data_IF_115053648892
#
_entry.id   IF_115053648892
#
_cell.length_a   1.000
_cell.length_b   1.000
_cell.length_c   1.000
_cell.angle_alpha   90.00
_cell.angle_beta   90.00
_cell.angle_gamma   90.00
#
_symmetry.space_group_name_H-M   'P 1'
#
loop_
_entity.id
_entity.type
_entity.pdbx_description
1 polymer ?
#
# COMPACT_ATOMS: atom_id res chain seq x y z
N UNK A 1 -15.14 -9.78 -6.46
CA UNK A 1 -14.54 -8.67 -5.96
C UNK A 1 -14.10 -7.74 -7.25
N UNK A 2 -12.59 -7.96 -7.62
CA UNK A 2 -12.27 -7.46 -8.85
C UNK A 2 -13.03 -6.83 -9.37
N UNK A 3 -13.63 -7.35 -10.20
CA UNK A 3 -14.79 -7.11 -11.52
C UNK A 3 -15.61 -6.19 -10.95
N UNK A 4 -16.60 -6.26 -10.01
CA UNK A 4 -17.66 -5.17 -9.14
C UNK A 4 -16.86 -4.07 -9.50
N UNK A 5 -15.10 -4.16 -8.79
CA UNK A 5 -14.66 -3.29 -8.26
C UNK A 5 -14.25 -2.19 -9.22
N UNK A 6 -14.33 -2.77 -10.34
CA UNK A 6 -13.45 -1.89 -11.55
C UNK A 6 -14.26 -1.28 -12.36
N UNK A 7 -15.79 -2.20 -12.55
CA UNK A 7 -16.71 -0.97 -12.67
C UNK A 7 -17.38 0.08 -12.07
N UNK A 8 -17.70 -0.24 -10.97
CA UNK A 8 -18.04 0.87 -10.41
C UNK A 8 -16.78 1.96 -9.83
N UNK A 9 -15.92 1.77 -9.73
CA UNK A 9 -14.62 2.71 -9.71
C UNK A 9 -14.52 3.46 -10.92
N UNK A 10 -14.66 2.78 -12.39
CA UNK A 10 -15.01 3.53 -13.69
C UNK A 10 -16.09 4.57 -13.37
N UNK A 11 -17.26 4.08 -13.23
CA UNK A 11 -18.49 4.97 -12.83
C UNK A 11 -18.15 6.15 -11.77
N UNK A 12 -17.69 6.04 -10.94
CA UNK A 12 -17.06 6.76 -10.09
C UNK A 12 -16.17 8.09 -10.30
N UNK A 13 -14.88 7.24 -11.55
CA UNK A 13 -14.28 8.62 -12.27
C UNK A 13 -15.36 9.58 -13.02
N UNK A 14 -15.86 8.49 -14.01
CA UNK A 14 -17.12 9.58 -14.75
C UNK A 14 -17.86 10.52 -13.76
N UNK A 15 -18.83 10.08 -13.21
CA UNK A 15 -19.45 10.83 -12.21
C UNK A 15 -18.47 12.32 -11.71
N UNK A 16 -17.37 11.95 -10.60
CA UNK A 16 -16.68 13.25 -10.63
C UNK A 16 -16.06 14.28 -11.95
N UNK A 17 -15.91 13.72 -12.81
CA UNK A 17 -15.42 14.37 -14.14
C UNK A 17 -16.44 14.92 -14.40
N UNK A 18 -17.89 14.20 -14.39
CA UNK A 18 -18.56 15.30 -14.82
C UNK A 18 -19.30 16.18 -13.91
N UNK A 19 -19.20 16.30 -12.29
CA UNK A 19 -19.25 16.66 -11.19
C UNK A 19 -18.46 18.44 -11.59
N UNK A 20 -17.37 18.18 -12.07
CA UNK A 20 -16.29 19.51 -12.00
C UNK A 20 -15.44 19.08 -10.99
N UNK A 21 -14.13 19.49 -10.85
CA UNK A 21 -13.06 20.18 -10.38
C UNK A 21 -12.84 20.52 -9.40
N UNK A 22 -14.29 21.76 -8.94
CA UNK A 22 -14.05 23.19 -8.27
C UNK A 22 -14.18 22.89 -6.71
N UNK A 23 -14.62 21.68 -6.71
CA UNK A 23 -14.82 21.10 -5.25
C UNK A 23 -13.69 20.10 -4.56
N UNK A 24 -13.23 20.64 -3.45
CA UNK A 24 -12.17 19.72 -2.79
C UNK A 24 -12.26 18.66 -2.66
N UNK A 25 -13.42 18.03 -2.03
CA UNK A 25 -14.06 16.66 -1.74
C UNK A 25 -13.96 15.92 -3.25
N UNK A 26 -15.00 16.64 -4.61
CA UNK A 26 -14.54 15.92 -5.72
C UNK A 26 -13.43 15.22 -6.35
N UNK A 27 -12.60 16.17 -5.73
CA UNK A 27 -11.08 16.16 -6.24
C UNK A 27 -11.03 14.90 -5.49
N UNK A 28 -10.70 14.92 -4.26
CA UNK A 28 -10.45 13.76 -3.16
C UNK A 28 -10.65 12.66 -4.15
N UNK A 29 -12.42 12.29 -4.17
CA UNK A 29 -13.11 11.19 -4.31
C UNK A 29 -12.61 10.58 -5.69
N UNK A 30 -12.61 11.39 -6.88
CA UNK A 30 -11.81 11.49 -7.86
C UNK A 30 -10.34 10.45 -7.65
N UNK A 31 -9.44 11.17 -6.50
CA UNK A 31 -8.22 10.76 -6.99
C UNK A 31 -8.21 9.24 -6.11
N UNK A 32 -8.95 9.07 -4.59
CA UNK A 32 -9.36 7.91 -4.39
C UNK A 32 -9.88 6.82 -5.00
N UNK A 33 -11.30 6.84 -6.02
CA UNK A 33 -11.01 6.29 -7.44
C UNK A 33 -10.84 6.01 -8.39
N UNK A 34 -9.64 6.85 -8.34
CA UNK A 34 -8.81 6.34 -9.87
C UNK A 34 -7.70 5.36 -8.68
N UNK A 35 -6.89 5.79 -7.57
CA UNK A 35 -5.95 4.59 -6.92
C UNK A 35 -6.65 3.56 -6.69
N UNK A 36 -7.81 3.69 -6.50
CA UNK A 36 -8.51 1.88 -6.25
C UNK A 36 -8.62 1.30 -7.65
N UNK A 37 -9.41 1.88 -8.76
CA UNK A 37 -9.25 1.32 -9.86
C UNK A 37 -7.63 1.07 -10.49
N UNK A 38 -6.78 1.63 -9.96
CA UNK A 38 -5.44 0.89 -10.38
C UNK A 38 -4.91 0.54 -9.40
N UNK A 39 -5.16 -0.14 -8.35
CA UNK A 39 -5.19 -1.11 -7.60
C UNK A 39 -5.67 -2.30 -8.12
N UNK A 40 -7.14 -2.28 -8.26
CA UNK A 40 -7.76 -3.56 -8.62
C UNK A 40 -7.21 -3.71 -9.81
N UNK A 41 -7.07 -3.54 -10.79
CA UNK A 41 -6.33 -3.40 -12.17
C UNK A 41 -4.90 -4.60 -12.16
N UNK A 42 -4.27 -3.74 -11.15
CA UNK A 42 -3.27 -4.83 -10.77
C UNK A 42 -3.36 -6.57 -10.45
N UNK A 43 -4.69 -6.29 -9.21
CA UNK A 43 -4.92 -7.31 -8.52
C UNK A 43 -5.28 -7.89 -9.57
N UNK A 44 -6.25 -7.53 -10.57
CA UNK A 44 -6.76 -8.46 -11.47
C UNK A 44 -5.06 -9.15 -12.51
N UNK A 45 -4.04 -8.65 -12.85
CA UNK A 45 -3.31 -9.30 -13.50
C UNK A 45 -2.19 -9.98 -12.57
N UNK A 46 -2.38 -10.12 -11.22
CA UNK A 46 -1.91 -10.56 -10.09
C UNK A 46 -2.62 -12.39 -9.88
N UNK A 47 -3.69 -11.79 -10.01
CA UNK A 47 -5.03 -12.89 -9.86
C UNK A 47 -5.25 -13.94 -11.39
N UNK A 48 -4.84 -13.74 -12.61
CA UNK A 48 -4.02 -13.96 -13.66
C UNK A 48 -2.50 -15.08 -13.85
N UNK A 49 -1.78 -14.28 -13.67
CA UNK A 49 -0.28 -14.77 -12.59
C UNK A 49 -0.61 -16.22 -12.06
N UNK A 50 -1.99 -16.15 -11.26
CA UNK A 50 -1.64 -17.86 -10.53
C UNK A 50 -2.52 -18.64 -11.05
N UNK A 51 -3.28 -18.34 -12.17
CA UNK A 51 -3.74 -19.36 -12.73
C UNK A 51 -2.51 -20.74 -13.59
N UNK A 52 -3.41 -21.62 -12.75
CA UNK A 52 -2.21 -23.11 -13.17
C UNK A 52 -2.15 -23.27 -14.68
N UNK A 53 -3.22 -23.29 -15.29
CA UNK A 53 -3.54 -22.76 -16.96
C UNK A 53 -2.46 -22.71 -17.82
N UNK A 54 -2.02 -20.98 -17.55
CA UNK A 54 -1.26 -20.17 -18.01
C UNK A 54 0.35 -20.79 -17.83
N UNK A 55 0.64 -21.49 -17.04
CA UNK A 55 2.03 -22.56 -16.61
C UNK A 55 2.57 -23.31 -18.23
N UNK A 56 1.97 -24.17 -18.44
CA UNK A 56 1.89 -24.62 -19.48
C UNK A 56 1.74 -24.03 -20.74
N UNK A 57 1.67 -22.63 -21.46
CA UNK A 57 1.78 -21.89 -22.27
C UNK A 57 2.96 -21.41 -22.55
N UNK A 58 3.68 -21.46 -23.63
CA UNK A 58 4.97 -21.23 -24.60
C UNK A 58 4.93 -19.29 -24.42
N UNK A 59 4.67 -18.94 -23.44
CA UNK A 59 4.82 -17.26 -22.86
C UNK A 59 6.14 -16.57 -23.32
N UNK A 60 6.65 -15.70 -23.73
CA UNK A 60 7.75 -15.40 -24.22
C UNK A 60 8.24 -14.70 -22.66
N UNK A 61 7.53 -14.68 -21.55
CA UNK A 61 8.15 -14.10 -20.16
C UNK A 61 7.26 -15.52 -18.91
N UNK A 62 8.33 -15.28 -18.11
CA UNK A 62 7.99 -16.27 -16.51
C UNK A 62 6.60 -15.42 -15.86
N UNK A 63 5.46 -15.62 -16.11
CA UNK A 63 3.87 -14.95 -15.12
C UNK A 63 4.41 -14.73 -14.08
N UNK A 64 5.37 -15.67 -12.76
CA UNK A 64 5.74 -15.65 -11.82
C UNK A 64 6.41 -14.34 -11.68
N UNK A 65 7.46 -13.84 -12.52
CA UNK A 65 8.64 -13.20 -12.44
C UNK A 65 7.87 -11.50 -12.56
N UNK A 66 6.64 -11.51 -13.56
CA UNK A 66 6.00 -10.34 -13.92
C UNK A 66 5.13 -10.02 -12.42
N UNK A 67 4.96 -11.01 -11.85
CA UNK A 67 3.87 -11.14 -10.83
C UNK A 67 4.73 -10.02 -9.41
N UNK A 68 6.00 -10.07 -9.29
CA UNK A 68 6.72 -8.49 -8.25
C UNK A 68 6.44 -7.54 -9.15
N UNK A 69 6.47 -7.27 -10.57
CA UNK A 69 6.08 -5.86 -10.51
C UNK A 69 4.76 -5.51 -10.64
N UNK A 70 3.72 -6.29 -10.72
CA UNK A 70 2.65 -6.17 -10.46
C UNK A 70 2.14 -6.00 -8.68
N UNK A 71 2.88 -6.83 -7.96
CA UNK A 71 2.77 -6.69 -6.79
C UNK A 71 3.26 -5.17 -6.02
N UNK A 72 4.41 -5.10 -6.64
CA UNK A 72 5.09 -3.76 -6.07
C UNK A 72 4.35 -2.19 -6.49
N UNK A 73 3.74 -2.29 -7.97
CA UNK A 73 3.21 -1.25 -8.51
C UNK A 73 1.62 -1.06 -7.90
N UNK A 74 0.92 -2.31 -7.27
CA UNK A 74 -0.42 -2.31 -6.77
C UNK A 74 -0.29 -1.92 -4.83
N UNK A 75 1.26 -2.23 -4.64
CA UNK A 75 1.10 -1.67 -3.15
C UNK A 75 1.60 0.02 -3.00
N UNK A 76 2.23 0.67 -4.38
CA UNK A 76 2.09 2.04 -4.29
C UNK A 76 0.09 2.70 -4.49
N UNK A 77 -0.50 1.71 -5.23
CA UNK A 77 -1.65 2.64 -5.77
C UNK A 77 -2.93 2.33 -4.18
N UNK A 78 -2.57 1.07 -2.93
CA UNK A 78 -3.07 0.66 -2.24
C UNK A 78 -2.44 2.10 -0.73
N UNK A 79 -1.03 2.11 -0.89
CA UNK A 79 -0.71 3.17 0.02
C UNK A 79 -1.12 4.99 -0.94
N UNK A 80 -1.66 5.00 -1.83
CA UNK A 80 -1.86 6.70 -2.32
C UNK A 80 -3.48 6.46 -1.64
N UNK A 81 -4.59 5.23 -1.81
CA UNK A 81 -5.82 5.32 -1.79
C UNK A 81 -5.18 5.70 0.09
N UNK A 82 -4.28 5.21 0.30
CA UNK A 82 -4.63 4.95 2.50
C UNK A 82 -4.12 6.85 2.34
N UNK A 83 -3.44 7.20 1.34
CA UNK A 83 -3.02 9.18 2.12
C UNK A 83 -4.14 10.01 1.84
N UNK A 84 -5.13 9.64 0.60
CA UNK A 84 -6.19 10.29 0.13
C UNK A 84 -7.36 9.96 0.99
N UNK A 85 -7.43 8.80 1.66
CA UNK A 85 -8.56 8.11 3.06
C UNK A 85 -7.84 9.25 4.07
N UNK A 86 -6.85 9.48 4.16
CA UNK A 86 -6.50 10.12 5.19
C UNK A 86 -6.22 11.76 5.23
N UNK A 87 -6.42 12.05 4.25
CA UNK A 87 -6.87 13.54 3.99
C UNK A 87 -8.25 14.02 4.04
N UNK A 88 -9.15 12.99 3.39
CA UNK A 88 -10.34 12.99 3.55
C UNK A 88 -10.96 13.00 4.97
N UNK A 89 -10.26 12.32 5.38
CA UNK A 89 -10.76 12.16 7.22
C UNK A 89 -10.39 13.60 7.72
N UNK A 90 -9.46 14.11 7.29
CA UNK A 90 -9.16 15.41 8.04
C UNK A 90 -9.63 16.51 7.58
N UNK A 91 -9.81 16.21 6.23
CA UNK A 91 -11.19 17.51 6.00
C UNK A 91 -12.65 17.43 6.58
N UNK A 92 -12.78 16.18 7.10
CA UNK A 92 -14.26 15.77 7.64
C UNK A 92 -14.25 16.28 9.21
N UNK A 93 -12.97 16.21 9.75
CA UNK A 93 -12.76 16.52 11.47
C UNK A 93 -13.03 17.73 11.06
N UNK A 94 -11.96 18.73 10.51
CA UNK A 94 -11.87 20.09 10.56
C UNK A 94 -13.51 20.86 10.03
N UNK A 95 -13.99 19.90 9.12
CA UNK A 95 -15.50 20.96 8.63
C UNK A 95 -16.12 20.91 10.36
N UNK A 96 -16.15 19.76 10.70
CA UNK A 96 -17.34 19.38 12.18
C UNK A 96 -16.31 20.28 13.15
N UNK A 97 -15.35 20.33 13.51
CA UNK A 97 -14.40 21.00 14.62
C UNK A 97 -14.46 22.69 14.49
N UNK A 98 -14.55 22.91 12.84
CA UNK A 98 -13.61 24.21 12.92
C UNK A 98 -14.84 24.76 11.56
N UNK A 99 -15.77 25.01 11.35
CA UNK A 99 -16.60 24.97 10.30
C UNK A 99 -16.35 26.15 9.58
N UNK A 100 -15.99 27.20 10.28
CA UNK A 100 -15.67 28.85 9.97
C UNK A 100 -14.18 28.74 9.75
N UNK A 101 -13.30 27.80 9.67
CA UNK A 101 -12.30 27.76 8.84
C UNK A 101 -11.79 27.37 7.57
N UNK A 102 -12.59 25.75 7.50
CA UNK A 102 -12.67 24.70 6.61
C UNK A 102 -12.09 25.31 5.37
N UNK A 103 -13.25 26.50 4.61
CA UNK A 103 -13.04 26.94 3.43
C UNK A 103 -11.82 27.78 3.16
N UNK A 104 -10.95 27.89 4.18
CA UNK A 104 -9.91 28.65 4.00
C UNK A 104 -8.58 27.64 4.11
N UNK A 105 -8.78 26.81 4.75
CA UNK A 105 -8.11 25.36 5.15
C UNK A 105 -8.16 24.42 4.01
N UNK A 106 -8.51 24.30 3.68
CA UNK A 106 -8.84 23.25 2.67
C UNK A 106 -9.35 24.23 1.27
N UNK A 107 -8.52 23.81 -0.20
CA UNK A 107 -8.77 24.48 -1.30
C UNK A 107 -8.76 23.71 -1.88
N UNK A 108 -9.62 23.41 -3.28
CA UNK A 108 -9.17 22.84 -4.25
C UNK A 108 -7.73 22.71 -4.57
N UNK A 109 -6.63 23.86 -4.59
CA UNK A 109 -5.22 23.39 -5.29
C UNK A 109 -4.62 22.98 -4.05
N UNK A 110 -5.04 23.20 -2.59
CA UNK A 110 -4.04 22.34 -1.41
C UNK A 110 -4.52 21.01 -2.03
N UNK A 111 -5.59 20.31 -2.18
CA UNK A 111 -6.11 19.17 -2.14
C UNK A 111 -5.71 18.55 -3.55
N UNK A 112 -5.34 19.21 -4.45
CA UNK A 112 -3.99 18.59 -5.63
C UNK A 112 -2.77 18.50 -5.29
N UNK A 113 -2.39 19.52 -4.61
CA UNK A 113 -0.83 19.20 -4.22
C UNK A 113 -0.81 18.47 -3.52
N UNK A 114 -1.32 17.95 -2.29
CA UNK A 114 -1.57 17.00 -1.75
C UNK A 114 -1.51 15.80 -2.35
N UNK A 115 -2.40 15.38 -2.85
CA UNK A 115 -2.66 14.21 -3.75
C UNK A 115 -1.61 13.89 -4.96
N UNK A 116 -0.52 15.03 -5.79
CA UNK A 116 0.24 14.73 -6.30
C UNK A 116 1.58 14.03 -5.48
N UNK A 117 1.93 15.21 -4.09
CA UNK A 117 2.86 15.25 -3.69
C UNK A 117 2.48 13.53 -2.68
N UNK A 118 1.32 12.66 -2.34
CA UNK A 118 1.34 11.70 -1.85
C UNK A 118 1.74 10.46 -2.84
N UNK A 119 1.36 10.98 -4.03
CA UNK A 119 1.01 9.73 -5.37
C UNK A 119 3.31 9.81 -5.54
N UNK A 120 3.70 11.30 -5.98
CA UNK A 120 5.06 11.27 -6.16
C UNK A 120 5.99 10.52 -4.89
N UNK A 121 5.75 10.75 -3.46
CA UNK A 121 5.89 10.28 -2.24
C UNK A 121 6.05 8.63 -2.39
N UNK A 122 5.34 7.87 -2.71
CA UNK A 122 4.88 6.59 -2.43
C UNK A 122 5.30 6.02 -3.53
N UNK A 123 5.55 6.64 -5.31
CA UNK A 123 6.54 6.40 -6.42
C UNK A 123 7.91 6.47 -5.62
N UNK A 124 8.35 7.42 -5.36
CA UNK A 124 9.56 7.57 -4.75
C UNK A 124 10.18 6.58 -3.87
N UNK A 125 9.53 6.15 -3.30
CA UNK A 125 9.54 5.12 -1.86
C UNK A 125 9.86 3.58 -2.62
N UNK A 126 8.98 3.26 -3.77
CA UNK A 126 9.17 1.89 -4.05
C UNK A 126 10.21 2.20 -5.09
N UNK A 127 10.52 3.25 -5.50
CA UNK A 127 11.83 3.74 -6.70
C UNK A 127 12.80 2.73 -6.44
N UNK A 128 13.76 2.38 -5.31
CA UNK A 128 14.71 1.62 -5.35
C UNK A 128 15.10 0.34 -4.94
N UNK A 129 13.07 -0.07 -5.42
CA UNK A 129 12.96 -1.71 -5.52
C UNK A 129 12.89 -1.98 -7.09
N UNK A 130 12.35 -1.02 -7.97
CA UNK A 130 12.58 -1.31 -9.13
C UNK A 130 13.72 -0.85 -9.68
N UNK A 131 14.92 -0.73 -8.95
CA UNK A 131 16.05 -0.23 -9.44
C UNK A 131 16.69 -1.34 -9.48
N UNK A 132 17.07 -2.26 -8.10
CA UNK A 132 17.29 -3.16 -7.64
C UNK A 132 17.18 -4.29 -8.43
N UNK A 133 15.62 -4.55 -8.58
CA UNK A 133 15.32 -5.72 -9.54
C UNK A 133 15.36 -5.34 -11.06
N UNK A 134 15.95 -5.82 -11.76
CA UNK A 134 15.62 -5.97 -13.28
C UNK A 134 15.28 -6.71 -14.32
N UNK A 135 14.49 -6.62 -15.30
CA UNK A 135 13.88 -7.96 -16.01
C UNK A 135 15.07 -7.74 -16.96
N UNK A 136 15.53 -9.03 -17.35
CA UNK A 136 16.78 -9.09 -18.58
C UNK A 136 16.39 -10.69 -19.19
N UNK A 137 16.66 -10.36 -20.45
CA UNK A 137 16.23 -11.96 -21.07
C UNK A 137 17.43 -12.93 -20.66
N UNK A 138 17.05 -14.10 -19.92
CA UNK A 138 17.53 -15.38 -19.42
C UNK A 138 17.45 -16.42 -20.58
N UNK A 139 18.34 -16.88 -21.05
CA UNK A 139 18.09 -18.51 -21.50
C UNK A 139 17.53 -19.35 -20.92
N UNK A 140 16.95 -19.98 -21.21
CA UNK A 140 16.18 -21.42 -20.72
C UNK A 140 16.76 -22.66 -21.30
N UNK A 141 17.37 -23.59 -20.85
CA UNK A 141 17.96 -24.85 -21.40
C UNK A 141 16.85 -25.96 -21.71
N UNK A 142 15.62 -25.45 -20.78
CA UNK A 142 14.31 -27.10 -21.16
C UNK A 142 13.30 -26.05 -22.02
N UNK A 143 13.53 -24.51 -22.27
CA UNK A 143 12.86 -24.67 -23.51
C UNK A 143 13.30 -24.22 -25.09
N UNK A 144 14.43 -24.00 -24.82
CA UNK A 144 15.59 -23.38 -25.85
C UNK A 144 15.33 -22.06 -26.11
N UNK A 145 15.01 -21.23 -25.35
CA UNK A 145 14.85 -19.95 -25.97
C UNK A 145 15.03 -18.79 -25.12
N UNK A 146 15.14 -17.88 -25.46
CA UNK A 146 15.38 -16.75 -24.41
C UNK A 146 14.05 -16.36 -23.78
N UNK A 147 14.40 -16.17 -22.28
CA UNK A 147 12.92 -15.58 -21.66
C UNK A 147 13.13 -14.59 -20.83
N UNK A 148 11.92 -13.68 -21.05
CA UNK A 148 11.95 -12.23 -19.75
C UNK A 148 11.91 -12.94 -18.29
N UNK A 149 13.19 -12.35 -17.61
CA UNK A 149 12.81 -12.23 -16.45
C UNK A 149 14.00 -12.04 -15.61
N UNK A 150 13.48 -12.27 -13.91
CA UNK A 150 14.04 -11.09 -13.22
C UNK A 150 15.28 -11.50 -12.74
N UNK A 151 16.39 -10.40 -12.83
CA UNK A 151 17.55 -10.59 -12.21
C UNK A 151 17.99 -9.36 -10.79
N UNK A 152 18.73 -9.85 -10.12
CA UNK A 152 18.43 -8.77 -8.68
C UNK A 152 20.18 -8.80 -8.54
N UNK A 153 20.62 -7.57 -8.21
CA UNK A 153 21.88 -6.50 -8.38
C UNK A 153 21.85 -7.33 -6.14
N UNK A 154 23.71 -7.80 -6.59
CA UNK A 154 24.18 -7.69 -5.10
C UNK A 154 23.43 -7.10 -3.72
N UNK A 155 22.93 -5.66 -4.12
CA UNK A 155 22.55 -5.13 -2.79
C UNK A 155 21.13 -5.20 -2.28
N UNK A 156 20.59 -5.81 -3.43
CA UNK A 156 18.84 -5.87 -3.56
C UNK A 156 18.24 -6.63 -2.33
N UNK A 157 19.09 -7.33 -1.14
CA UNK A 157 18.23 -7.58 -0.13
C UNK A 157 18.06 -6.32 0.99
N UNK A 158 19.34 -5.72 0.86
CA UNK A 158 19.33 -4.79 2.05
C UNK A 158 18.17 -3.56 1.57
N UNK A 159 18.64 -3.57 0.60
CA UNK A 159 17.72 -2.34 -0.23
C UNK A 159 15.97 -2.64 -0.34
N UNK A 160 15.50 -3.91 -0.52
CA UNK A 160 14.36 -4.20 -0.09
C UNK A 160 13.94 -4.37 1.63
N UNK A 161 14.49 -4.77 2.00
CA UNK A 161 14.28 -4.70 3.28
C UNK A 161 14.35 -2.80 4.05
N UNK A 162 15.24 -2.17 3.36
CA UNK A 162 14.62 -0.80 3.71
C UNK A 162 13.48 -0.04 3.38
N UNK A 163 13.21 -0.53 1.31
CA UNK A 163 11.79 -0.09 1.08
C UNK A 163 10.51 -0.71 1.66
N UNK A 164 10.93 -1.62 2.39
CA UNK A 164 9.74 -2.35 2.90
C UNK A 164 9.37 -1.63 3.96
N UNK A 165 10.65 -1.25 4.93
CA UNK A 165 10.45 -0.41 5.83
C UNK A 165 9.71 1.09 5.52
N UNK A 166 10.10 1.78 4.72
CA UNK A 166 9.88 3.07 4.49
C UNK A 166 8.41 3.06 3.71
N UNK A 167 8.20 1.81 3.34
CA UNK A 167 6.57 1.52 1.96
C UNK A 167 5.49 1.45 3.45
N UNK A 168 5.85 0.92 4.55
CA UNK A 168 5.13 0.77 5.65
C UNK A 168 4.88 2.14 6.38
N UNK A 169 6.01 2.95 6.59
CA UNK A 169 6.07 3.38 7.83
C UNK A 169 4.93 4.69 7.88
N UNK A 170 4.64 5.17 6.60
CA UNK A 170 4.11 6.32 6.53
C UNK A 170 2.29 5.88 6.31
N UNK A 171 2.05 5.01 5.98
CA UNK A 171 0.77 4.20 5.64
C UNK A 171 0.42 3.91 7.08
N UNK A 172 0.68 3.28 8.21
CA UNK A 172 0.90 3.25 9.53
C UNK A 172 0.88 4.73 10.44
N UNK A 173 1.19 5.52 10.09
CA UNK A 173 1.02 6.85 10.17
C UNK A 173 -0.11 7.20 10.04
N UNK A 174 -0.66 7.42 8.91
CA UNK A 174 -2.13 7.65 8.51
C UNK A 174 -2.93 6.87 9.35
N UNK A 175 -2.96 5.31 9.16
CA UNK A 175 -3.80 4.22 9.71
C UNK A 175 -4.16 5.01 11.52
N UNK A 176 -2.63 5.46 12.15
CA UNK A 176 -2.97 5.80 13.49
C UNK A 176 -4.01 7.13 13.32
N UNK A 177 -3.39 8.04 12.48
CA UNK A 177 -3.91 9.31 12.68
C UNK A 177 -5.60 9.09 12.05
N UNK A 178 -5.81 8.31 10.83
CA UNK A 178 -7.73 8.25 10.60
C UNK A 178 -8.37 7.65 11.62
N UNK A 179 -7.44 6.36 12.35
CA UNK A 179 -7.99 6.11 14.30
C UNK A 179 -8.46 6.94 14.72
N UNK A 180 -7.64 7.91 15.27
CA UNK A 180 -7.60 9.31 16.28
C UNK A 180 -8.43 10.18 15.38
N UNK A 181 -8.58 10.99 14.26
CA UNK A 181 -9.64 11.49 13.64
C UNK A 181 -11.34 11.08 13.75
N UNK A 182 -10.83 9.67 13.35
CA UNK A 182 -12.79 8.73 13.44
C UNK A 182 -13.31 9.01 14.96
N UNK A 183 -12.30 9.09 15.84
CA UNK A 183 -12.63 8.65 17.69
C UNK A 183 -13.12 9.90 17.68
N UNK A 184 -12.71 11.24 17.50
CA UNK A 184 -12.90 12.65 17.73
C UNK A 184 -14.03 12.87 16.64
N UNK A 185 -14.30 12.78 15.72
CA UNK A 185 -15.41 12.49 15.16
C UNK A 185 -16.40 12.22 15.19
N UNK A 186 -16.68 10.77 15.82
CA UNK A 186 -17.78 10.09 16.78
C UNK A 186 -18.07 10.92 18.09
N UNK A 187 -16.95 11.33 18.46
CA UNK A 187 -17.28 12.17 19.91
C UNK A 187 -18.28 13.64 19.95
N UNK A 188 -17.87 14.44 18.62
CA UNK A 188 -18.00 15.72 18.98
C UNK A 188 -19.73 15.50 17.46
N UNK A 189 -19.79 14.59 17.14
CA UNK A 189 -21.09 14.09 16.69
C UNK A 189 -22.34 13.76 17.63
N UNK A 190 -21.78 13.01 18.50
CA UNK A 190 -22.60 12.61 19.84
C UNK A 190 -23.01 13.99 20.55
N UNK A 191 -21.75 14.74 21.22
CA UNK A 191 -22.32 15.88 21.60
C UNK A 191 -23.11 16.76 20.57
N UNK A 192 -22.82 17.12 19.43
CA UNK A 192 -23.64 17.97 18.55
C UNK A 192 -25.37 17.38 18.76
N UNK A 193 -25.29 16.42 18.62
CA UNK A 193 -26.74 15.16 18.93
C UNK A 193 -27.61 15.43 19.75
N UNK A 194 -26.87 15.36 21.46
CA UNK A 194 -27.46 15.77 22.32
C UNK A 194 -27.88 16.74 22.40
N UNK A 195 -26.68 18.16 22.25
CA UNK A 195 -27.04 19.60 22.51
C UNK A 195 -28.57 20.01 21.76
N UNK A 196 -28.87 19.19 20.37
CA UNK A 196 -29.96 19.28 19.55
C UNK A 196 -31.35 18.55 20.33
N UNK A 197 -30.91 18.07 20.79
CA UNK A 197 -32.14 17.10 21.46
C UNK A 197 -32.63 17.75 22.76
N UNK A 198 -31.37 18.73 23.56
CA UNK A 198 -31.67 19.53 24.79
C UNK A 198 -32.43 20.90 23.98
N UNK A 199 -32.51 21.45 22.76
CA UNK A 199 -32.80 22.62 22.13
C UNK A 199 -34.00 22.43 21.09
N UNK A 200 -35.08 22.00 21.42
CA UNK A 200 -36.36 21.98 20.94
C UNK A 200 -36.70 23.06 20.48
N UNK A 201 -36.07 23.80 19.14
CA UNK A 201 -36.72 25.15 18.98
C UNK A 201 -35.85 25.89 17.28
N UNK A 202 -36.03 24.76 16.42
CA UNK A 202 -35.99 25.98 14.77
C UNK A 202 -36.20 24.68 13.71
N UNK A 203 -37.63 24.50 13.10
CA UNK A 203 -37.68 23.43 11.94
C UNK A 203 -36.91 23.59 10.82
N UNK A 204 -36.11 24.71 10.47
CA UNK A 204 -35.18 25.38 9.76
C UNK A 204 -33.81 25.07 9.35
N UNK A 205 -33.45 24.71 10.80
CA UNK A 205 -31.84 23.81 10.63
C UNK A 205 -32.07 22.39 10.45
N UNK A 206 -33.08 21.93 10.35
CA UNK A 206 -33.17 20.36 10.66
C UNK A 206 -32.89 19.73 8.67
N UNK A 207 -32.96 20.58 7.91
CA UNK A 207 -32.80 19.71 6.56
C UNK A 207 -31.03 20.52 6.05
N UNK A 208 -30.45 21.15 6.61
CA UNK A 208 -29.49 21.40 5.95
C UNK A 208 -28.60 20.74 7.15
N UNK A 209 -29.10 20.00 8.80
CA UNK A 209 -28.54 19.43 9.12
C UNK A 209 -28.54 17.82 8.85
N UNK A 210 -29.51 17.24 8.06
CA UNK A 210 -29.46 16.11 7.79
C UNK A 210 -28.66 15.61 6.59
N UNK A 211 -28.34 16.54 5.76
CA UNK A 211 -27.19 16.42 5.17
C UNK A 211 -25.89 16.16 5.57
N UNK A 212 -25.41 17.21 6.81
CA UNK A 212 -24.05 17.24 6.84
C UNK A 212 -24.33 15.75 8.04
N UNK A 213 -25.26 15.33 8.89
CA UNK A 213 -25.01 13.79 8.95
C UNK A 213 -25.25 12.56 8.29
N UNK A 214 -25.74 13.18 6.93
CA UNK A 214 -25.49 11.66 5.84
C UNK A 214 -24.08 11.92 5.93
N UNK A 215 -23.30 13.13 5.22
CA UNK A 215 -21.83 13.22 4.62
C UNK A 215 -21.09 12.48 6.20
N UNK A 216 -20.90 12.87 7.09
CA UNK A 216 -20.34 12.20 8.37
C UNK A 216 -20.70 10.60 8.76
N UNK A 217 -21.87 9.99 8.50
CA UNK A 217 -22.29 8.66 8.73
C UNK A 217 -21.54 8.05 7.47
N UNK A 218 -21.14 8.73 6.39
CA UNK A 218 -20.72 8.11 5.28
C UNK A 218 -19.28 7.56 5.15
N UNK A 219 -18.79 9.23 6.04
CA UNK A 219 -17.52 8.77 6.39
C UNK A 219 -16.63 8.05 8.08
N UNK A 220 -17.78 7.97 8.55
CA UNK A 220 -17.52 7.30 9.75
C UNK A 220 -17.78 5.26 8.84
N UNK A 221 -18.77 5.07 8.06
CA UNK A 221 -18.78 3.72 7.58
C UNK A 221 -16.97 3.82 6.68
N UNK A 222 -16.82 4.52 5.96
CA UNK A 222 -15.61 4.59 5.14
C UNK A 222 -14.29 4.03 6.59
N UNK A 223 -14.22 5.28 7.43
CA UNK A 223 -13.19 5.22 8.27
C UNK A 223 -13.42 3.75 9.02
N UNK A 224 -14.52 2.91 9.57
CA UNK A 224 -14.46 1.82 10.40
C UNK A 224 -13.88 0.59 9.02
N UNK A 225 -14.30 1.07 7.99
CA UNK A 225 -14.32 -0.39 6.90
C UNK A 225 -12.21 -0.42 6.60
N UNK A 226 -12.34 0.83 6.79
CA UNK A 226 -10.87 0.89 6.46
C UNK A 226 -10.20 0.26 7.61
N UNK A 227 -10.23 0.89 8.95
CA UNK A 227 -9.44 0.33 9.94
C UNK A 227 -9.76 -1.38 9.83
N UNK A 228 -11.15 -1.72 9.50
CA UNK A 228 -11.23 -3.14 9.68
C UNK A 228 -10.14 -4.04 8.72
N UNK A 229 -10.32 -3.20 7.23
CA UNK A 229 -9.44 -3.93 6.56
C UNK A 229 -8.14 -3.43 6.57
N UNK A 230 -7.92 -2.50 7.27
CA UNK A 230 -6.18 -2.13 6.98
C UNK A 230 -5.27 -2.50 8.58
N UNK A 231 -5.90 -3.32 9.56
CA UNK A 231 -5.73 -3.67 11.18
C UNK A 231 -4.75 -4.72 10.92
N UNK A 232 -4.76 -5.81 9.79
CA UNK A 232 -4.52 -6.91 10.40
C UNK A 232 -3.15 -6.70 9.53
N UNK A 233 -3.33 -6.25 8.60
CA UNK A 233 -1.65 -5.81 7.53
C UNK A 233 -0.85 -5.27 8.81
N UNK A 234 -1.28 -4.18 8.70
CA UNK A 234 -0.65 -3.26 9.93
C UNK A 234 0.19 -4.17 11.38
N UNK A 235 -0.98 -4.54 11.87
CA UNK A 235 -0.04 -5.35 13.00
C UNK A 235 0.94 -6.60 12.75
N UNK A 236 0.68 -6.70 11.36
CA UNK A 236 1.53 -8.25 11.24
C UNK A 236 3.05 -7.48 10.80
N UNK A 237 2.68 -6.04 10.40
CA UNK A 237 3.84 -5.20 10.52
C UNK A 237 4.42 -5.14 11.21
N UNK A 238 4.06 -4.07 12.17
CA UNK A 238 4.46 -4.12 13.87
C UNK A 238 5.24 -5.71 14.29
N UNK A 239 4.45 -6.70 14.30
CA UNK A 239 4.85 -7.83 14.81
C UNK A 239 6.18 -8.24 14.29
N UNK A 240 6.64 -7.97 12.64
CA UNK A 240 7.64 -7.78 11.76
C UNK A 240 8.90 -7.14 12.65
N UNK A 241 7.85 -5.74 12.86
CA UNK A 241 9.14 -4.67 13.19
C UNK A 241 9.79 -5.13 14.83
N UNK A 242 9.08 -5.88 15.48
CA UNK A 242 9.43 -6.17 17.50
C UNK A 242 10.46 -7.75 17.16
N UNK A 243 10.07 -8.29 16.01
CA UNK A 243 10.31 -10.07 15.90
C UNK A 243 10.64 -10.00 13.83
N UNK A 244 12.17 -8.97 14.10
CA UNK A 244 12.89 -9.08 12.66
C UNK A 244 13.47 -10.23 12.39
N UNK A 245 13.67 -11.62 13.42
CA UNK A 245 13.93 -12.81 13.05
C UNK A 245 12.99 -13.54 12.25
N UNK A 246 11.65 -12.74 12.10
CA UNK A 246 10.90 -13.70 11.68
C UNK A 246 10.64 -12.98 9.93
N UNK A 247 11.12 -12.31 9.47
CA UNK A 247 11.09 -11.68 8.18
C UNK A 247 12.44 -12.88 7.33
N UNK A 248 12.04 -12.51 5.77
CA UNK A 248 12.72 -13.24 5.27
C UNK A 248 14.40 -12.97 4.83
N UNK A 249 14.72 -11.90 5.36
CA UNK A 249 16.12 -11.29 5.17
C UNK A 249 16.55 -11.97 6.60
N UNK A 250 15.56 -12.53 7.85
CA UNK A 250 16.37 -12.90 9.31
C UNK A 250 15.99 -14.25 8.95
N UNK A 251 15.38 -15.07 8.03
CA UNK A 251 15.82 -16.37 7.84
C UNK A 251 16.59 -16.99 7.03
N UNK A 252 17.25 -15.68 5.74
CA UNK A 252 18.26 -16.11 5.31
C UNK A 252 19.42 -15.66 5.75
N UNK A 253 19.73 -14.74 6.33
CA UNK A 253 21.17 -14.73 7.09
C UNK A 253 21.19 -15.49 8.25
N UNK A 254 20.08 -16.41 8.78
CA UNK A 254 20.23 -17.41 9.46
C UNK A 254 20.62 -18.57 8.93
N UNK A 255 20.37 -18.90 7.67
CA UNK A 255 20.63 -20.16 6.74
C UNK A 255 22.24 -19.69 6.43
N UNK A 256 22.47 -18.92 6.18
CA UNK A 256 23.55 -17.63 5.66
C UNK A 256 24.49 -18.30 6.78
N UNK A 257 24.29 -17.79 7.80
CA UNK A 257 25.03 -17.96 9.03
C UNK A 257 25.47 -18.97 9.39
N UNK A 258 24.35 -20.11 9.39
CA UNK A 258 24.65 -21.66 9.22
C UNK A 258 25.49 -21.92 8.10
N UNK A 259 25.13 -21.97 7.18
CA UNK A 259 26.19 -22.57 5.85
C UNK A 259 27.46 -21.79 6.07
N UNK A 260 27.55 -20.72 6.77
CA UNK A 260 28.99 -20.30 6.86
C UNK A 260 29.74 -20.65 8.43
N UNK A 261 29.07 -21.60 8.89
CA UNK A 261 29.48 -22.46 9.56
C UNK A 261 29.66 -23.57 9.46
N UNK A 262 28.69 -24.45 8.82
CA UNK A 262 28.93 -25.55 8.47
C UNK A 262 30.20 -25.69 7.49
N UNK A 263 30.38 -24.73 6.12
CA UNK A 263 31.89 -24.68 5.63
C UNK A 263 33.24 -24.69 6.10
N UNK A 264 33.09 -23.69 7.31
CA UNK A 264 34.08 -23.69 8.19
C UNK A 264 34.81 -24.77 8.77
N UNK A 265 33.78 -25.64 9.33
CA UNK A 265 33.93 -26.68 10.26
C UNK A 265 34.17 -28.17 9.06
N UNK A 266 33.67 -27.68 7.86
CA UNK A 266 34.44 -28.67 6.83
C UNK A 266 35.69 -28.54 6.24
N UNK A 267 35.91 -27.06 6.38
CA UNK A 267 37.44 -27.09 5.87
C UNK A 267 38.49 -27.40 7.60
N UNK A 268 37.70 -27.52 8.45
CA UNK A 268 38.33 -27.46 9.89
C UNK A 268 38.14 -29.34 10.15
N UNK A 269 37.40 -29.85 9.44
CA UNK A 269 37.24 -31.63 9.65
C UNK A 269 38.30 -31.85 8.57
N UNK A 270 38.57 -31.65 7.31
CA UNK A 270 39.37 -32.04 5.97
C UNK A 270 40.64 -32.52 6.31
N UNK A 271 41.13 -33.98 6.86
CA UNK A 271 42.32 -34.32 6.67
C UNK A 271 42.69 -34.80 5.85
N UNK A 272 43.01 -34.33 4.51
CA UNK A 272 43.18 -34.08 2.96
C UNK A 272 43.98 -33.59 2.18
N UNK A 273 45.11 -32.55 2.55
CA UNK A 273 45.93 -32.08 2.05
C UNK A 273 47.26 -31.46 2.58
N UNK A 274 47.58 -32.24 3.94
CA UNK A 274 48.86 -31.87 4.30
C UNK A 274 49.98 -33.10 3.94
N UNK A 275 49.19 -34.08 3.30
CA UNK A 275 49.82 -35.52 2.58
C UNK A 275 50.84 -35.03 1.38
N UNK A 276 50.43 -34.01 0.38
CA UNK A 276 51.11 -34.17 -0.59
C UNK A 276 52.43 -32.74 -0.47
N UNK A 277 53.02 -32.43 0.27
CA UNK A 277 53.99 -31.50 0.49
C UNK A 277 55.26 -32.46 1.04
N UNK A 278 55.04 -33.75 1.23
CA UNK A 278 55.94 -34.51 1.68
C UNK A 278 57.05 -35.72 1.25
N UNK A 279 56.54 -36.08 -0.25
CA UNK A 279 57.28 -36.63 -1.35
C UNK A 279 57.78 -35.73 -2.70
N UNK A 280 58.60 -34.85 -1.91
CA UNK A 280 59.70 -34.89 -2.66
C UNK A 280 61.24 -34.40 -2.12
N UNK A 281 61.72 -35.81 -1.74
CA UNK A 281 63.17 -36.07 -1.32
C UNK A 281 63.55 -37.23 -2.04
#
# INVERSE_FOLDING_TARGET
MTILGLVVNILNIIVFIQQGLRDPVNISLLGLSISDFGSLVLHFFISLCWIPSLKPMDLPFYPLQLLYFFMWTHVIFTRVTTGITAWITFERCLCILFPLKIKSLVTPGRTVSFMIVICVTMVLSAFPVFYTTRAAWLFDPSRNKSILGIVHISSSVNVQKIAFWTNNLLPTVFFIFITICTVILVKALKKNARWKEQSVSSNKQASVTSRDAKVVRMVTIISITFISCYAPGTVVFLFILVFPQLTFAGRNEKTRSQNLKYSVQEDLYSPGLADLVGQRR
#
